data_IF_569657219353
#
_entry.id   IF_569657219353
#
_cell.length_a   1.000
_cell.length_b   1.000
_cell.length_c   1.000
_cell.angle_alpha   90.00
_cell.angle_beta   90.00
_cell.angle_gamma   90.00
#
_symmetry.space_group_name_H-M   'P 1'
#
loop_
_entity.id
_entity.type
_entity.pdbx_description
1 polymer ?
#
# COMPACT_ATOMS: atom_id res chain seq x y z
N UNK A 1 9.45 -6.30 -2.43
CA UNK A 1 8.88 -5.80 -3.90
C UNK A 1 9.27 -4.14 -3.75
N UNK A 2 8.98 -3.58 -3.02
CA UNK A 2 9.33 -2.04 -2.55
C UNK A 2 10.89 -1.54 -2.84
N UNK A 3 11.33 -2.59 -2.33
CA UNK A 3 12.91 -1.43 -2.32
C UNK A 3 12.88 -2.04 -3.79
N UNK A 4 12.66 -2.86 -4.44
CA UNK A 4 13.08 -3.47 -5.65
C UNK A 4 11.99 -2.71 -6.54
N UNK A 5 11.14 -1.74 -6.29
CA UNK A 5 10.35 -1.07 -7.49
C UNK A 5 10.72 0.02 -7.25
N UNK A 6 11.36 0.81 -6.23
CA UNK A 6 11.94 2.26 -5.88
C UNK A 6 13.80 2.31 -5.40
N UNK A 7 14.18 1.34 -6.62
CA UNK A 7 15.78 1.04 -6.77
C UNK A 7 16.62 1.55 -5.28
N UNK A 8 16.04 0.62 -4.45
CA UNK A 8 16.73 0.27 -3.58
C UNK A 8 16.20 1.31 -2.04
N UNK A 9 15.47 2.16 -2.66
CA UNK A 9 14.66 2.98 -1.41
C UNK A 9 13.23 2.63 -0.71
N UNK A 10 13.64 3.39 0.53
CA UNK A 10 12.60 3.34 1.04
C UNK A 10 10.99 3.74 0.67
N UNK A 11 11.32 4.28 -0.02
CA UNK A 11 10.14 5.63 -0.62
C UNK A 11 10.45 6.26 -1.40
N UNK A 12 9.74 7.33 -2.11
CA UNK A 12 9.81 8.12 -3.07
C UNK A 12 9.32 9.47 -2.62
N UNK A 13 9.27 9.46 -1.49
CA UNK A 13 9.31 11.20 -0.97
C UNK A 13 10.24 11.72 -0.43
N UNK A 14 10.84 13.16 -0.57
CA UNK A 14 12.06 13.67 0.47
C UNK A 14 12.66 13.09 1.35
N UNK A 15 11.43 13.00 2.56
CA UNK A 15 12.16 11.97 3.96
C UNK A 15 13.09 10.65 3.60
N UNK A 16 12.53 10.24 2.20
CA UNK A 16 13.61 8.82 2.48
C UNK A 16 14.45 8.55 1.76
N UNK A 17 15.32 9.92 1.29
CA UNK A 17 16.67 10.57 1.24
C UNK A 17 17.73 10.29 2.32
N UNK A 18 18.67 9.65 2.85
CA UNK A 18 19.53 8.97 4.07
C UNK A 18 19.89 10.68 5.06
N UNK A 19 20.15 11.56 3.77
CA UNK A 19 20.76 13.00 4.02
C UNK A 19 19.31 13.99 4.38
N UNK A 20 18.13 13.61 4.58
CA UNK A 20 17.40 14.16 4.75
C UNK A 20 17.27 14.31 6.26
N UNK A 21 16.93 15.41 6.83
CA UNK A 21 16.44 15.68 8.52
C UNK A 21 15.19 15.54 8.45
N UNK A 22 14.94 14.06 8.89
CA UNK A 22 13.78 13.87 9.63
C UNK A 22 13.56 14.21 11.22
N UNK A 23 12.62 14.84 11.95
CA UNK A 23 12.64 14.41 13.72
C UNK A 23 11.55 13.10 13.87
N UNK A 24 10.62 13.41 13.17
CA UNK A 24 9.83 12.70 13.74
C UNK A 24 8.97 12.31 12.67
N UNK A 25 8.57 10.44 12.66
CA UNK A 25 8.53 9.39 11.51
C UNK A 25 7.01 8.83 12.15
N UNK A 26 6.23 8.91 10.90
CA UNK A 26 5.16 7.64 11.52
C UNK A 26 4.96 6.59 10.52
N UNK A 27 4.67 5.47 10.43
CA UNK A 27 4.54 4.32 9.78
C UNK A 27 3.37 3.97 10.25
N UNK A 28 1.97 4.14 9.30
CA UNK A 28 1.13 4.13 9.53
C UNK A 28 0.23 2.64 8.21
N UNK A 29 0.03 1.50 9.35
CA UNK A 29 -0.31 0.47 9.13
C UNK A 29 0.95 -0.73 9.14
N UNK A 30 1.69 -0.64 9.67
CA UNK A 30 2.92 -0.93 9.75
C UNK A 30 3.51 -2.58 9.48
N UNK A 31 2.69 -3.08 10.31
CA UNK A 31 2.48 -5.07 9.63
C UNK A 31 3.31 -5.51 10.39
N UNK A 32 4.46 -6.22 9.90
CA UNK A 32 6.00 -6.89 10.93
C UNK A 32 7.03 -5.76 11.11
N UNK A 33 6.40 -4.55 10.65
CA UNK A 33 7.67 -3.51 10.84
C UNK A 33 8.77 -3.04 10.37
N UNK A 34 9.00 -3.89 8.97
CA UNK A 34 10.10 -4.38 8.35
C UNK A 34 10.99 -2.56 8.50
N UNK A 35 9.85 -1.67 7.63
CA UNK A 35 10.08 -0.61 6.72
C UNK A 35 10.47 0.52 8.05
N UNK A 36 9.73 0.44 9.22
CA UNK A 36 10.15 1.45 10.60
C UNK A 36 11.59 1.28 10.64
N UNK A 37 11.99 -0.15 10.71
CA UNK A 37 13.04 -0.86 10.87
C UNK A 37 14.20 -0.27 10.18
N UNK A 38 14.05 -0.41 8.94
CA UNK A 38 15.00 -0.38 8.01
C UNK A 38 15.10 1.28 8.28
N UNK A 39 14.08 2.48 8.50
CA UNK A 39 14.02 3.69 8.22
C UNK A 39 14.82 4.67 9.25
N UNK A 40 14.73 3.89 10.41
CA UNK A 40 14.89 4.34 11.78
C UNK A 40 16.87 3.68 11.47
N UNK A 41 17.17 2.83 11.39
CA UNK A 41 18.50 2.73 11.10
C UNK A 41 19.54 3.37 10.22
N UNK A 42 18.24 4.00 8.38
CA UNK A 42 18.64 4.86 7.66
C UNK A 42 19.14 6.32 8.64
N UNK A 43 18.25 6.64 9.62
CA UNK A 43 17.81 7.21 9.75
C UNK A 43 17.63 8.02 12.03
N UNK A 44 19.23 7.25 12.41
CA UNK A 44 19.24 7.21 13.07
C UNK A 44 18.67 8.07 14.63
N UNK A 45 18.99 9.64 14.04
CA UNK A 45 18.68 11.04 15.10
C UNK A 45 17.02 11.38 14.66
N UNK A 46 16.14 10.31 14.00
CA UNK A 46 14.88 10.29 14.17
C UNK A 46 14.19 9.51 15.06
N UNK A 47 12.66 10.01 15.75
CA UNK A 47 11.72 9.29 16.01
C UNK A 47 10.82 8.70 15.37
N UNK A 48 11.10 7.38 15.61
CA UNK A 48 10.45 6.46 13.99
C UNK A 48 9.03 5.48 14.83
N UNK A 49 8.36 5.71 14.79
CA UNK A 49 6.96 5.13 15.11
C UNK A 49 6.13 4.74 14.55
N UNK A 50 5.52 2.80 14.53
CA UNK A 50 5.13 2.19 13.97
C UNK A 50 3.66 1.88 14.43
N UNK A 51 2.61 1.93 14.07
CA UNK A 51 1.16 1.85 14.57
C UNK A 51 0.53 0.60 13.38
N UNK A 52 0.11 -0.54 14.50
CA UNK A 52 -0.16 -1.37 13.50
C UNK A 52 -1.77 -2.12 14.51
N UNK A 53 -2.60 -2.74 13.71
CA UNK A 53 -4.16 -3.26 14.96
C UNK A 53 -3.36 -4.76 15.47
N UNK A 54 -2.78 -5.23 14.65
CA UNK A 54 -1.86 -6.90 15.57
C UNK A 54 -0.88 -6.08 16.03
N UNK A 55 -0.55 -7.24 17.02
CA UNK A 55 1.10 -7.51 17.97
C UNK A 55 2.19 -8.23 17.43
N UNK A 56 2.53 -8.40 15.72
CA UNK A 56 2.99 -8.99 15.34
C UNK A 56 4.81 -8.37 15.28
N UNK A 57 5.27 -7.35 15.80
CA UNK A 57 6.54 -6.78 15.78
C UNK A 57 7.73 -7.15 16.35
N UNK A 58 8.76 -7.56 16.18
CA UNK A 58 10.01 -7.51 16.64
C UNK A 58 10.13 -7.19 18.40
N UNK A 59 10.91 -7.92 19.03
CA UNK A 59 10.83 -7.35 20.54
C UNK A 59 12.01 -6.79 20.46
N UNK A 60 13.03 -7.00 18.90
CA UNK A 60 14.87 -5.99 19.48
C UNK A 60 14.08 -4.74 18.15
N UNK A 61 14.36 -4.02 18.36
CA UNK A 61 14.30 -2.27 17.13
C UNK A 61 15.14 -1.89 17.64
N UNK A 62 15.80 -0.97 16.58
CA UNK A 62 17.05 -0.02 16.65
C UNK A 62 16.18 1.16 18.04
N UNK A 63 17.10 1.93 18.46
CA UNK A 63 16.70 1.81 19.94
C UNK A 63 15.75 3.57 19.62
N UNK A 64 15.76 4.33 18.28
CA UNK A 64 14.84 5.17 17.94
C UNK A 64 13.77 4.75 17.21
N UNK A 65 13.45 3.60 17.37
CA UNK A 65 12.36 2.58 17.07
C UNK A 65 11.12 2.27 17.89
N UNK A 66 9.53 2.91 17.62
CA UNK A 66 8.82 2.25 18.49
C UNK A 66 7.84 1.75 17.77
N UNK A 67 7.17 0.38 18.21
CA UNK A 67 5.93 0.26 17.86
C UNK A 67 4.38 0.22 19.36
N UNK A 68 3.46 0.74 18.48
CA UNK A 68 2.46 0.98 18.96
C UNK A 68 1.00 0.00 18.10
N UNK A 69 0.03 -0.24 19.23
CA UNK A 69 -0.89 -1.33 19.57
C UNK A 69 -1.78 -0.44 18.81
N UNK A 70 -2.49 0.39 17.91
CA UNK A 70 -3.56 1.50 17.74
C UNK A 70 -4.46 1.31 16.54
N UNK A 71 -5.91 1.66 16.35
CA UNK A 71 -6.97 1.67 15.22
C UNK A 71 -6.54 3.26 15.09
N UNK A 72 -6.21 3.01 13.21
CA UNK A 72 -6.43 4.44 12.81
C UNK A 72 -7.16 4.92 12.43
N UNK A 73 -8.23 4.16 12.45
CA UNK A 73 -9.82 4.92 12.04
C UNK A 73 -10.27 5.52 13.30
N UNK A 74 -9.56 5.28 14.68
CA UNK A 74 -9.71 6.45 16.32
C UNK A 74 -9.36 7.47 16.05
N UNK A 75 -9.57 8.53 16.97
CA UNK A 75 -9.07 9.75 17.08
C UNK A 75 -7.45 9.97 17.14
N UNK A 76 -6.90 10.33 16.57
CA UNK A 76 -5.34 10.31 17.08
C UNK A 76 -5.21 11.22 17.90
N UNK A 77 -4.56 10.42 19.29
CA UNK A 77 -4.06 11.74 20.12
C UNK A 77 -2.82 11.93 20.72
N UNK A 78 -1.99 11.79 19.96
CA UNK A 78 -0.31 12.52 19.85
C UNK A 78 -0.10 13.81 20.07
N UNK A 79 0.62 13.90 21.51
CA UNK A 79 0.72 15.17 21.60
C UNK A 79 1.84 16.30 20.79
N UNK A 80 2.23 15.79 19.95
CA UNK A 80 3.18 16.32 18.93
C UNK A 80 3.49 15.86 16.97
N UNK A 81 3.28 16.66 16.17
CA UNK A 81 3.00 16.52 14.83
C UNK A 81 3.90 15.47 14.42
N UNK A 82 4.38 15.22 13.48
CA UNK A 82 5.23 14.35 12.61
C UNK A 82 5.58 15.15 11.55
N UNK A 83 7.16 15.28 11.51
CA UNK A 83 7.88 15.50 9.81
C UNK A 83 7.79 14.31 8.69
N UNK A 84 7.24 13.23 8.96
CA UNK A 84 6.66 12.55 7.91
C UNK A 84 5.52 11.22 8.30
N UNK A 85 4.47 11.21 7.37
CA UNK A 85 3.91 9.97 7.28
C UNK A 85 4.10 9.24 6.27
N UNK A 86 4.27 8.29 6.71
CA UNK A 86 4.41 7.20 5.53
C UNK A 86 3.08 5.76 5.61
N UNK A 87 2.28 5.94 4.30
CA UNK A 87 1.74 4.49 4.67
C UNK A 87 1.80 3.62 3.57
N UNK A 88 1.39 2.68 3.57
CA UNK A 88 1.82 1.73 2.54
C UNK A 88 0.60 0.41 2.47
N UNK A 89 0.16 0.06 1.28
CA UNK A 89 -1.06 -0.54 1.22
C UNK A 89 -1.98 -1.36 2.66
N UNK A 90 -2.75 -0.02 2.38
CA UNK A 90 -3.98 0.06 3.55
C UNK A 90 -5.27 0.54 2.46
N UNK A 91 -5.17 -0.08 1.41
CA UNK A 91 -6.63 0.14 0.61
C UNK A 91 -7.76 -0.67 0.96
N UNK A 92 -7.36 -1.74 2.53
CA UNK A 92 -8.65 -2.55 2.49
C UNK A 92 -8.66 -2.31 4.04
N UNK A 93 -7.92 -1.28 5.01
CA UNK A 93 -7.92 -1.17 6.14
C UNK A 93 -8.46 0.55 6.45
N UNK A 94 -8.31 1.37 5.54
CA UNK A 94 -8.84 2.23 5.64
C UNK A 94 -10.33 2.74 4.36
N UNK A 95 -11.36 2.98 5.54
CA UNK A 95 -12.68 3.07 4.79
C UNK A 95 -13.11 4.53 4.35
N UNK A 96 -12.35 5.56 4.71
CA UNK A 96 -12.87 7.10 3.88
C UNK A 96 -11.52 7.58 3.96
N UNK A 97 -10.64 7.69 2.38
CA UNK A 97 -8.90 8.19 2.36
C UNK A 97 -9.40 9.66 2.55
N UNK A 98 -10.34 10.49 2.35
CA UNK A 98 -10.39 11.74 2.39
C UNK A 98 -10.45 11.97 4.14
N UNK A 99 -11.19 11.16 4.55
CA UNK A 99 -10.90 11.77 6.48
C UNK A 99 -9.60 11.22 7.03
N UNK A 100 -9.36 10.02 6.09
CA UNK A 100 -7.61 9.59 6.82
C UNK A 100 -6.50 10.38 6.15
N UNK A 101 -6.84 11.20 4.89
CA UNK A 101 -5.89 11.92 4.61
C UNK A 101 -5.70 13.07 5.67
N UNK A 102 -7.22 13.58 5.51
CA UNK A 102 -6.97 15.00 6.46
C UNK A 102 -6.61 14.68 7.97
N UNK A 103 -6.99 13.42 8.66
CA UNK A 103 -5.94 13.27 9.99
C UNK A 103 -4.68 13.00 9.69
N UNK A 104 -3.87 12.44 8.64
CA UNK A 104 -2.58 12.87 8.57
C UNK A 104 -2.31 13.78 8.20
N UNK A 105 -2.70 14.68 7.33
CA UNK A 105 -2.77 16.45 7.03
C UNK A 105 -2.64 17.29 8.35
N UNK A 106 -3.35 17.06 9.46
CA UNK A 106 -3.89 17.41 10.59
C UNK A 106 -2.15 17.29 11.71
N UNK A 107 -2.14 16.22 11.68
CA UNK A 107 -0.96 15.95 12.27
C UNK A 107 0.67 16.01 11.82
N UNK A 108 0.45 16.74 10.78
CA UNK A 108 2.30 16.66 10.57
C UNK A 108 2.40 18.29 10.67
N UNK A 109 3.65 18.32 10.69
CA UNK A 109 4.57 19.43 11.15
C UNK A 109 4.10 20.60 9.76
N UNK A 110 4.73 21.67 9.63
CA UNK A 110 4.60 22.45 8.51
C UNK A 110 5.44 22.06 7.65
N UNK A 111 5.90 21.98 6.44
CA UNK A 111 6.90 21.08 5.51
C UNK A 111 6.68 19.88 5.95
N UNK A 112 6.11 18.92 6.65
CA UNK A 112 5.53 17.64 6.69
C UNK A 112 5.45 17.08 5.04
N UNK A 113 5.58 15.47 5.28
CA UNK A 113 5.04 15.09 3.74
C UNK A 113 4.36 14.06 4.82
N UNK A 114 3.33 13.68 3.52
CA UNK A 114 2.64 12.30 3.71
C UNK A 114 3.13 11.26 2.01
N UNK A 115 3.26 10.32 2.20
CA UNK A 115 3.82 8.90 1.21
C UNK A 115 2.53 8.19 1.68
N UNK A 116 1.97 7.46 0.22
CA UNK A 116 1.12 7.18 0.38
C UNK A 116 1.16 5.93 -0.87
N UNK A 117 1.47 4.23 -0.44
CA UNK A 117 2.23 3.54 -1.43
C UNK A 117 1.02 2.64 -1.38
N UNK A 118 0.43 2.48 -2.72
CA UNK A 118 -1.33 1.86 -2.91
C UNK A 118 -0.70 0.61 -4.05
N UNK A 119 -1.86 -0.33 -3.90
CA UNK A 119 -1.68 -1.44 -5.51
C UNK A 119 -2.98 -1.37 -5.76
N UNK A 120 -3.03 -1.01 -7.13
CA UNK A 120 -4.41 -1.20 -7.61
C UNK A 120 -4.82 -2.83 -8.32
N UNK A 121 -5.88 -3.38 -7.18
CA UNK A 121 -6.42 -4.78 -7.12
C UNK A 121 -6.70 -5.13 -8.61
N UNK A 122 -7.27 -3.83 -9.49
CA UNK A 122 -7.82 -4.47 -10.61
C UNK A 122 -6.14 -4.72 -11.79
N UNK A 123 -5.92 -5.92 -11.98
CA UNK A 123 -5.05 -6.27 -13.13
C UNK A 123 -5.05 -5.11 -14.38
N UNK A 124 -4.41 -5.14 -15.14
CA UNK A 124 -4.21 -4.49 -16.39
C UNK A 124 -3.15 -4.90 -16.80
N UNK A 125 -3.29 -4.90 -18.41
CA UNK A 125 -2.41 -5.24 -19.68
C UNK A 125 -2.76 -4.55 -20.72
N UNK A 126 -1.47 -4.16 -21.49
CA UNK A 126 -0.92 -3.38 -22.49
C UNK A 126 -1.63 -3.89 -24.19
N UNK A 127 -1.72 -5.01 -24.16
CA UNK A 127 -1.91 -5.88 -25.13
C UNK A 127 -3.07 -6.92 -25.58
N UNK A 128 -4.15 -6.52 -24.47
CA UNK A 128 -5.26 -7.53 -24.41
C UNK A 128 -4.91 -8.90 -23.98
N UNK A 129 -3.87 -9.40 -23.43
CA UNK A 129 -3.72 -10.88 -23.37
C UNK A 129 -4.39 -11.02 -22.11
N UNK A 130 -4.71 -10.12 -21.88
CA UNK A 130 -5.69 -10.55 -19.92
C UNK A 130 -7.08 -10.34 -20.78
N UNK A 131 -7.69 -11.60 -20.53
CA UNK A 131 -9.10 -11.50 -21.33
C UNK A 131 -10.38 -11.15 -19.96
N UNK A 132 -11.35 -10.79 -20.58
CA UNK A 132 -12.27 -10.51 -19.63
C UNK A 132 -12.90 -11.73 -18.98
N UNK A 133 -12.58 -13.16 -19.40
CA UNK A 133 -12.91 -14.37 -18.81
C UNK A 133 -12.03 -15.00 -18.31
N UNK A 134 -10.71 -14.90 -18.01
CA UNK A 134 -9.53 -15.04 -17.23
C UNK A 134 -9.53 -14.89 -15.92
N UNK A 135 -9.84 -16.07 -15.19
CA UNK A 135 -9.64 -16.53 -13.66
C UNK A 135 -9.43 -15.55 -12.49
N UNK A 136 -8.26 -14.82 -12.77
CA UNK A 136 -7.89 -13.72 -12.42
C UNK A 136 -8.70 -12.41 -12.28
N UNK A 137 -9.22 -12.20 -13.05
CA UNK A 137 -10.09 -11.35 -13.42
C UNK A 137 -11.99 -11.36 -12.78
N UNK A 138 -12.02 -12.76 -12.87
CA UNK A 138 -13.13 -13.27 -12.56
C UNK A 138 -12.97 -12.97 -10.52
N UNK A 139 -12.07 -13.60 -10.48
CA UNK A 139 -11.81 -13.48 -8.90
C UNK A 139 -11.82 -12.02 -8.44
N UNK A 140 -11.18 -11.32 -8.88
CA UNK A 140 -11.26 -9.60 -8.44
C UNK A 140 -12.39 -9.00 -8.77
N UNK A 141 -13.56 -9.47 -9.61
CA UNK A 141 -14.87 -9.03 -9.33
C UNK A 141 -15.60 -9.73 -8.58
N UNK A 142 -15.25 -10.83 -8.16
CA UNK A 142 -15.87 -11.33 -6.76
C UNK A 142 -15.40 -11.03 -5.81
N UNK A 143 -14.72 -10.61 -5.14
CA UNK A 143 -14.05 -9.97 -4.74
C UNK A 143 -14.47 -8.22 -4.47
N UNK A 144 -14.10 -7.65 -5.40
CA UNK A 144 -15.15 -6.55 -5.27
C UNK A 144 -16.27 -7.06 -4.66
N UNK A 145 -17.08 -7.24 -5.55
CA UNK A 145 -18.73 -7.48 -5.00
C UNK A 145 -18.61 -7.93 -3.81
N UNK A 146 -17.71 -8.86 -3.01
CA UNK A 146 -17.68 -8.84 -1.47
C UNK A 146 -17.33 -7.93 -0.48
N UNK A 147 -16.40 -7.08 -1.51
CA UNK A 147 -16.18 -5.82 -0.64
C UNK A 147 -17.01 -4.89 -0.34
N UNK A 148 -18.40 -4.92 -1.28
CA UNK A 148 -19.10 -4.24 -1.13
C UNK A 148 -20.15 -4.53 -0.26
N UNK A 149 -20.23 -6.05 -0.36
CA UNK A 149 -21.35 -6.81 0.42
C UNK A 149 -21.26 -6.45 1.84
N UNK A 150 -19.64 -6.98 2.24
CA UNK A 150 -19.07 -6.32 3.58
C UNK A 150 -19.19 -5.03 4.25
N UNK A 151 -19.62 -3.93 2.99
CA UNK A 151 -19.37 -2.46 3.57
C UNK A 151 -18.26 -1.47 3.34
N UNK A 152 -16.95 -2.51 3.05
CA UNK A 152 -16.16 -2.06 2.41
C UNK A 152 -15.61 -1.71 0.70
N UNK A 153 -16.31 -1.00 0.14
CA UNK A 153 -15.65 -1.61 -1.00
C UNK A 153 -14.62 -1.12 -1.47
N UNK A 154 -13.61 -1.68 -2.45
CA UNK A 154 -12.36 -1.03 -2.85
C UNK A 154 -12.34 0.34 -3.99
N UNK A 155 -11.80 1.10 -3.21
CA UNK A 155 -11.39 2.51 -3.66
C UNK A 155 -10.45 2.74 -4.76
N UNK A 156 -11.15 3.90 -5.50
CA UNK A 156 -10.11 4.23 -6.38
C UNK A 156 -8.88 5.22 -6.26
N UNK A 157 -7.79 4.27 -6.13
CA UNK A 157 -6.39 4.87 -5.48
C UNK A 157 -6.04 6.11 -6.48
N UNK A 158 -6.33 5.92 -7.21
CA UNK A 158 -6.04 7.24 -8.48
C UNK A 158 -6.12 8.67 -7.77
N UNK A 159 -7.33 9.04 -6.73
CA UNK A 159 -8.43 9.86 -6.62
C UNK A 159 -7.48 10.47 -5.52
N UNK A 160 -6.42 9.59 -4.93
CA UNK A 160 -5.28 9.83 -3.84
C UNK A 160 -4.65 11.59 -3.75
N UNK A 161 -4.88 11.56 -5.18
CA UNK A 161 -3.56 12.70 -5.41
C UNK A 161 -4.72 13.75 -5.40
N UNK A 162 -5.77 13.50 -5.91
CA UNK A 162 -7.08 14.62 -5.94
C UNK A 162 -7.01 15.45 -4.73
N UNK A 163 -7.38 14.05 -3.87
CA UNK A 163 -7.79 14.15 -2.69
C UNK A 163 -6.55 15.16 -1.52
N UNK A 164 -4.99 14.72 -1.59
CA UNK A 164 -4.25 15.65 -1.03
C UNK A 164 -4.34 16.83 -1.87
N UNK A 165 -4.23 17.14 -3.02
CA UNK A 165 -4.94 18.48 -3.37
C UNK A 165 -6.06 19.33 -2.77
N UNK A 166 -7.16 18.65 -2.85
CA UNK A 166 -8.12 19.02 -2.05
C UNK A 166 -8.16 19.83 -0.48
N UNK A 167 -7.29 18.54 0.36
CA UNK A 167 -6.92 18.97 1.58
C UNK A 167 -6.17 19.88 1.71
N UNK A 168 -5.45 20.45 0.67
CA UNK A 168 -4.21 21.39 0.74
C UNK A 168 -2.86 21.13 0.69
N UNK A 169 -2.31 19.86 0.08
CA UNK A 169 -1.16 19.46 -0.03
C UNK A 169 -0.45 20.22 -0.61
N UNK A 170 0.69 20.70 -0.91
CA UNK A 170 1.60 21.38 -2.16
C UNK A 170 2.39 20.38 -2.49
N UNK A 171 2.93 20.72 -3.82
CA UNK A 171 4.13 20.07 -4.40
C UNK A 171 3.48 18.17 -5.06
N UNK A 172 2.64 17.98 -4.82
CA UNK A 172 1.51 16.61 -4.76
C UNK A 172 2.67 16.14 -6.50
N UNK A 173 2.76 14.85 -5.87
CA UNK A 173 4.01 14.03 -6.39
C UNK A 173 2.71 12.76 -7.00
N UNK A 174 2.91 12.03 -8.06
CA UNK A 174 2.09 10.76 -8.07
C UNK A 174 2.54 10.25 -9.18
N UNK A 175 3.39 8.77 -8.47
CA UNK A 175 4.25 7.97 -9.62
C UNK A 175 3.61 6.41 -10.29
N UNK A 176 3.40 6.50 -10.97
CA UNK A 176 2.74 4.54 -12.07
C UNK A 176 3.99 4.02 -11.74
N UNK A 177 4.02 2.73 -11.07
CA UNK A 177 5.14 1.59 -11.20
C UNK A 177 3.99 0.40 -11.83
N UNK A 178 4.86 -0.78 -12.31
CA UNK A 178 4.19 -1.42 -13.21
C UNK A 178 4.44 -3.12 -12.11
N UNK A 179 3.78 -3.91 -11.36
CA UNK A 179 4.29 -4.70 -11.02
C UNK A 179 3.71 -6.02 -11.82
N UNK A 180 4.38 -6.28 -12.85
CA UNK A 180 3.87 -8.17 -13.74
C UNK A 180 3.29 -8.52 -12.49
N UNK A 181 2.22 -9.70 -13.05
CA UNK A 181 1.74 -10.94 -12.33
C UNK A 181 2.63 -11.95 -12.58
N UNK A 182 3.54 -12.10 -13.17
CA UNK A 182 4.60 -13.40 -13.72
C UNK A 182 5.80 -12.71 -14.02
N UNK A 183 6.67 -13.79 -14.29
CA UNK A 183 8.02 -13.45 -14.67
C UNK A 183 7.65 -13.07 -16.85
N UNK A 184 6.79 -12.56 -17.01
CA UNK A 184 6.65 -12.54 -18.37
C UNK A 184 7.79 -11.42 -19.09
N UNK A 185 7.85 -10.46 -18.18
CA UNK A 185 8.73 -9.36 -19.06
C UNK A 185 10.20 -9.50 -19.32
N UNK A 186 10.53 -9.16 -20.24
CA UNK A 186 11.59 -9.11 -21.04
C UNK A 186 13.12 -8.17 -20.03
N UNK A 187 12.82 -7.20 -19.36
CA UNK A 187 13.31 -6.33 -18.62
C UNK A 187 14.00 -7.11 -17.00
N UNK A 188 15.00 -7.11 -16.52
CA UNK A 188 15.57 -7.73 -15.57
C UNK A 188 14.88 -7.10 -14.58
N UNK A 189 14.74 -6.43 -14.09
CA UNK A 189 13.80 -5.88 -13.20
C UNK A 189 12.84 -6.09 -12.75
N UNK A 190 11.68 -5.57 -14.08
CA UNK A 190 10.50 -5.89 -14.25
C UNK A 190 10.00 -7.40 -14.13
N UNK A 191 11.22 -8.30 -14.51
CA UNK A 191 10.92 -10.13 -14.80
C UNK A 191 11.02 -10.83 -13.29
N UNK A 192 12.01 -10.21 -12.38
CA UNK A 192 12.26 -10.73 -10.87
C UNK A 192 11.18 -9.58 -10.24
N UNK A 193 10.17 -8.64 -10.37
CA UNK A 193 9.17 -7.89 -9.28
C UNK A 193 7.76 -8.66 -9.94
N UNK A 194 7.80 -9.64 -10.95
CA UNK A 194 6.99 -10.18 -12.00
C UNK A 194 6.89 -11.96 -10.97
N UNK A 195 8.08 -12.31 -10.46
CA UNK A 195 8.61 -13.26 -9.77
C UNK A 195 7.75 -13.46 -8.71
N UNK A 196 8.25 -12.30 -8.01
CA UNK A 196 8.47 -11.79 -6.37
C UNK A 196 7.04 -11.49 -6.24
N UNK A 197 6.03 -10.76 -7.06
CA UNK A 197 4.52 -10.68 -7.11
C UNK A 197 4.11 -12.24 -7.36
N UNK A 198 4.59 -12.55 -7.92
CA UNK A 198 3.25 -14.25 -8.32
C UNK A 198 3.47 -14.82 -6.77
N UNK A 199 4.89 -14.93 -6.61
CA UNK A 199 4.96 -15.91 -5.18
C UNK A 199 4.10 -15.29 -3.98
N UNK A 200 4.08 -13.89 -4.00
CA UNK A 200 3.56 -13.46 -2.83
C UNK A 200 2.29 -13.56 -2.72
N UNK A 201 1.52 -13.09 -4.49
CA UNK A 201 0.17 -13.42 -4.58
C UNK A 201 -0.40 -14.54 -3.89
N UNK A 202 0.22 -15.85 -4.84
CA UNK A 202 -0.58 -17.28 -4.89
C UNK A 202 0.16 -17.99 -3.42
N UNK A 203 1.10 -17.78 -2.61
CA UNK A 203 0.86 -17.61 -1.28
C UNK A 203 -0.20 -17.48 -0.21
N UNK A 204 -0.73 -15.74 -0.59
CA UNK A 204 -1.75 -15.14 0.38
C UNK A 204 -3.15 -15.50 -0.33
N UNK A 205 -3.56 -16.20 -1.77
CA UNK A 205 -4.79 -16.37 -2.51
C UNK A 205 -5.97 -16.93 -1.64
N UNK A 206 -5.42 -17.80 -1.26
CA UNK A 206 -6.60 -18.65 0.02
C UNK A 206 -6.98 -17.68 1.35
N UNK A 207 -6.29 -17.02 1.40
CA UNK A 207 -6.83 -16.52 2.37
C UNK A 207 -7.58 -14.88 2.22
N UNK A 208 -7.54 -14.69 0.82
CA UNK A 208 -8.05 -13.52 0.06
C UNK A 208 -9.62 -14.28 -0.75
N UNK A 209 -9.54 -15.59 -1.22
CA UNK A 209 -10.56 -15.92 -1.48
C UNK A 209 -11.57 -16.35 -0.91
N UNK A 210 -11.44 -17.29 0.48
CA UNK A 210 -11.84 -17.73 1.36
C UNK A 210 -13.46 -17.12 2.07
N UNK A 211 -13.05 -16.36 2.95
CA UNK A 211 -14.08 -15.26 3.55
C UNK A 211 -14.93 -14.50 2.05
N UNK A 212 -14.65 -14.12 1.40
CA UNK A 212 -15.47 -13.05 0.27
C UNK A 212 -16.17 -14.31 -0.64
N UNK A 213 -15.84 -15.55 -0.46
CA UNK A 213 -16.30 -16.40 -1.68
C UNK A 213 -17.74 -17.34 -1.20
N UNK A 214 -16.87 -17.98 0.12
CA UNK A 214 -17.91 -18.35 1.18
C UNK A 214 -19.23 -17.65 1.39
N UNK A 215 -18.69 -16.54 2.40
CA UNK A 215 -19.61 -15.80 3.36
C UNK A 215 -20.64 -14.84 2.37
N UNK A 216 -20.06 -14.09 1.36
CA UNK A 216 -20.40 -13.16 0.39
C UNK A 216 -21.67 -14.06 -1.02
N UNK A 217 -21.19 -14.85 -1.52
CA UNK A 217 -21.06 -15.55 -2.59
C UNK A 217 -21.69 -16.78 -2.48
N UNK A 218 -21.50 -17.08 -1.35
CA UNK A 218 -22.23 -19.09 -0.60
C UNK A 218 -21.63 -19.71 -1.50
N UNK A 219 -20.17 -19.87 -1.93
CA UNK A 219 -19.51 -21.28 -2.24
C UNK A 219 -19.25 -21.96 -1.34
N UNK A 220 -19.25 -22.88 -1.46
CA UNK A 220 -18.57 -24.08 -0.72
C UNK A 220 -16.81 -23.74 -0.73
N UNK A 221 -16.05 -24.91 0.18
CA UNK A 221 -15.05 -24.65 0.82
C UNK A 221 -14.37 -25.45 -0.78
N UNK A 222 -14.46 -26.20 -1.13
CA UNK A 222 -14.39 -27.39 -1.98
C UNK A 222 -14.14 -26.09 -3.77
N UNK A 223 -15.26 -25.67 -4.38
CA UNK A 223 -15.52 -24.31 -4.90
C UNK A 223 -14.27 -23.58 -5.10
N UNK A 224 -14.37 -23.10 -3.71
CA UNK A 224 -13.11 -21.70 -3.70
C UNK A 224 -11.86 -22.31 -3.96
N UNK A 225 -11.58 -23.56 -3.42
CA UNK A 225 -9.95 -24.70 -3.99
C UNK A 225 -9.65 -24.79 -5.31
N UNK A 226 -11.21 -25.26 -5.83
CA UNK A 226 -10.77 -25.50 -7.26
C UNK A 226 -10.77 -24.38 -7.79
N UNK A 227 -11.09 -23.07 -8.00
CA UNK A 227 -11.05 -21.69 -8.47
C UNK A 227 -9.42 -20.93 -8.15
N UNK A 228 -9.35 -21.24 -7.17
CA UNK A 228 -7.64 -20.90 -6.03
C UNK A 228 -6.79 -21.51 -7.61
N UNK A 229 -7.20 -22.91 -8.08
CA UNK A 229 -5.96 -23.81 -8.99
C UNK A 229 -6.10 -22.60 -10.27
N UNK A 230 -7.58 -22.50 -10.92
CA UNK A 230 -7.45 -21.64 -11.56
C UNK A 230 -6.81 -20.33 -11.90
N UNK A 231 -6.99 -19.61 -11.00
CA UNK A 231 -6.47 -18.14 -10.75
C UNK A 231 -5.20 -18.32 -10.63
N UNK A 232 -4.35 -19.43 -9.91
CA UNK A 232 -2.84 -19.70 -9.99
C UNK A 232 -2.53 -19.88 -11.40
N UNK A 233 -2.97 -20.88 -12.11
CA UNK A 233 -3.03 -21.13 -13.90
C UNK A 233 -2.78 -19.95 -14.63
N UNK A 234 -3.81 -18.94 -14.53
CA UNK A 234 -3.52 -17.53 -15.04
C UNK A 234 -2.56 -16.93 -14.69
N UNK A 235 -2.08 -17.08 -13.17
CA UNK A 235 -1.31 -15.98 -12.66
C UNK A 235 0.57 -16.88 -12.84
N UNK A 236 0.18 -18.33 -13.08
CA UNK A 236 1.49 -18.68 -13.80
C UNK A 236 2.06 -18.35 -15.48
N UNK A 237 0.93 -18.57 -15.69
CA UNK A 237 0.69 -18.38 -17.58
C UNK A 237 1.35 -16.90 -17.91
N UNK A 238 2.56 -17.63 -18.58
CA UNK A 238 3.42 -16.14 -19.34
C UNK A 238 2.82 -15.08 -20.59
N UNK A 239 1.95 -15.70 -21.01
CA UNK A 239 1.23 -15.67 -22.06
C UNK A 239 -0.13 -14.70 -21.43
N UNK A 240 0.45 -14.42 -20.29
CA UNK A 240 -0.90 -13.35 -19.91
C UNK A 240 -0.15 -12.18 -19.21
N UNK A 241 0.02 -11.36 -20.02
CA UNK A 241 0.97 -10.36 -19.89
C UNK A 241 0.45 -9.13 -18.79
N UNK A 242 -0.80 -9.68 -17.89
CA UNK A 242 -0.96 -8.93 -16.72
C UNK A 242 0.14 -7.77 -15.73
N UNK A 243 -0.29 -6.57 -15.14
CA UNK A 243 0.16 -6.27 -14.06
C UNK A 243 -0.73 -5.77 -13.12
N UNK A 244 0.04 -5.55 -11.50
CA UNK A 244 -0.96 -4.41 -10.83
C UNK A 244 -0.31 -2.70 -11.05
N UNK A 245 -1.24 -2.43 -11.07
CA UNK A 245 -0.72 -0.36 -10.95
C UNK A 245 -0.38 -0.21 -9.59
N UNK A 246 0.93 0.08 -9.56
CA UNK A 246 1.59 0.75 -8.28
C UNK A 246 1.59 1.96 -7.99
N UNK A 247 1.42 2.51 -7.23
CA UNK A 247 1.13 4.13 -6.73
C UNK A 247 1.77 4.28 -5.97
N UNK A 248 3.25 5.64 -6.09
CA UNK A 248 3.49 6.43 -4.84
C UNK A 248 2.99 7.69 -5.00
N UNK A 249 2.45 8.64 -4.03
CA UNK A 249 1.71 9.62 -4.17
C UNK A 249 1.96 10.13 -2.93
N UNK A 250 2.98 11.51 -2.98
CA UNK A 250 2.95 11.89 -1.48
C UNK A 250 2.91 13.61 -1.81
N UNK A 251 2.89 14.29 -0.55
CA UNK A 251 2.35 15.92 -1.05
C UNK A 251 3.08 16.66 0.24
N UNK A 252 3.53 17.57 0.52
CA UNK A 252 3.78 18.26 1.04
C UNK A 252 2.74 19.26 2.37
N UNK A 253 2.91 19.61 3.63
CA UNK A 253 2.32 20.56 4.33
C UNK A 253 2.78 22.03 3.89
N UNK A 254 1.70 23.03 3.42
CA UNK A 254 2.27 24.09 2.94
C UNK A 254 3.40 24.42 4.94
N UNK A 255 3.82 25.34 4.59
CA UNK A 255 4.83 26.51 5.68
C UNK A 255 3.94 26.79 6.33
N UNK A 256 3.63 27.57 7.30
CA UNK A 256 2.67 28.54 7.82
C UNK A 256 2.83 30.02 7.23
N UNK A 257 3.82 30.21 6.49
CA UNK A 257 3.66 31.09 5.65
C UNK A 257 3.13 31.13 4.05
N UNK A 258 3.12 29.94 3.64
CA UNK A 258 2.26 29.31 2.77
C UNK A 258 0.53 29.30 2.88
N UNK A 259 0.42 29.40 4.09
CA UNK A 259 -0.92 28.68 4.76
C UNK A 259 -1.43 30.12 4.64
N UNK A 260 -0.94 31.11 5.24
CA UNK A 260 -1.30 32.03 5.61
C UNK A 260 -1.45 33.33 4.46
N UNK A 261 -1.39 33.03 3.21
CA UNK A 261 -2.09 33.39 1.76
C UNK A 261 -2.77 33.23 0.92
#
# INVERSE_FOLDING_TARGET
MWLLTFDNRLGTAPPNDPKSKVGRVLDVGTGTGIWVMEFGEEHPDAEVLGVDLSAIQPEFTPPNVKFQIDDIEEPWTYSQPFDYIHSRTMTFSVADWKEYTQKCYDNLSPNGYLELNEVDLWPKSDDETLKDDSAVLKFVRLWAEAAVMFGRPFQDIRVLKDIMIEIGFKDVYAQMFKWPTNSWPKDRKHRELGFWNHDNFCAGLEGFMMAPLTRAHNWTKEEVTVFGVEVRNDMRNKNIHAYSAVWSIYGRKPSDSEASK
#
